data_IF_280182655153
#
_entry.id   IF_280182655153
#
_cell.length_a   1.000
_cell.length_b   1.000
_cell.length_c   1.000
_cell.angle_alpha   90.00
_cell.angle_beta   90.00
_cell.angle_gamma   90.00
#
_symmetry.space_group_name_H-M   'P 1'
#
loop_
_entity.id
_entity.type
_entity.pdbx_description
1 polymer ?
#
# COMPACT_ATOMS: atom_id res chain seq x y z
N UNK A 1 28.49 17.46 12.49
CA UNK A 1 28.02 16.60 11.08
C UNK A 1 27.40 17.53 10.56
N UNK A 2 27.79 18.61 9.88
CA UNK A 2 27.39 19.87 9.19
C UNK A 2 25.55 19.04 8.42
N UNK A 3 24.86 19.06 8.53
CA UNK A 3 23.87 19.35 7.29
C UNK A 3 23.86 19.91 6.17
N UNK A 4 24.26 19.18 4.95
CA UNK A 4 24.58 20.21 3.28
C UNK A 4 23.27 20.21 3.47
N UNK A 5 23.14 21.35 3.56
CA UNK A 5 22.18 22.21 2.78
C UNK A 5 22.10 22.67 1.40
N UNK A 6 21.88 21.75 0.57
CA UNK A 6 21.87 21.32 -1.06
C UNK A 6 21.89 23.03 -1.19
N UNK A 7 22.74 23.98 -1.90
CA UNK A 7 22.92 25.00 -2.47
C UNK A 7 21.08 25.37 -3.13
N UNK A 8 20.43 26.24 -2.56
CA UNK A 8 19.16 26.46 -3.29
C UNK A 8 18.79 26.66 -4.59
N UNK A 9 19.72 27.53 -5.39
CA UNK A 9 19.52 27.39 -6.74
C UNK A 9 19.65 25.70 -7.35
N UNK A 10 20.74 24.69 -6.96
CA UNK A 10 20.80 23.65 -7.42
C UNK A 10 19.72 22.44 -6.62
N UNK A 11 18.77 23.09 -5.82
CA UNK A 11 17.68 22.34 -5.51
C UNK A 11 16.18 22.59 -6.51
N UNK A 12 16.43 24.19 -6.89
CA UNK A 12 14.92 24.63 -7.66
C UNK A 12 15.22 23.66 -9.30
N UNK A 13 16.68 23.92 -9.62
CA UNK A 13 16.87 22.95 -10.78
C UNK A 13 16.85 21.49 -11.00
N UNK A 14 16.47 21.08 -10.02
CA UNK A 14 16.71 19.33 -9.60
C UNK A 14 14.83 19.47 -9.87
N UNK A 15 14.49 19.96 -9.25
CA UNK A 15 12.89 20.26 -8.94
C UNK A 15 12.32 20.22 -10.62
N UNK A 16 13.26 21.41 -11.30
CA UNK A 16 12.39 21.79 -12.36
C UNK A 16 12.55 20.16 -13.45
N UNK A 17 14.01 19.74 -13.07
CA UNK A 17 14.33 18.16 -13.61
C UNK A 17 13.39 17.14 -13.92
N UNK A 18 12.92 17.46 -12.28
CA UNK A 18 11.87 16.37 -11.45
C UNK A 18 10.41 16.41 -12.93
N UNK A 19 9.97 17.55 -12.87
CA UNK A 19 8.82 18.35 -13.07
C UNK A 19 8.76 17.75 -14.41
N UNK A 20 9.82 17.94 -15.07
CA UNK A 20 9.97 17.45 -16.88
C UNK A 20 9.94 16.33 -17.06
N UNK A 21 10.77 15.66 -16.01
CA UNK A 21 10.29 13.96 -16.62
C UNK A 21 9.03 13.14 -15.82
N UNK A 22 8.08 14.00 -14.84
CA UNK A 22 6.91 13.64 -14.75
C UNK A 22 6.20 13.88 -16.08
N UNK A 23 6.33 14.97 -16.25
CA UNK A 23 5.49 15.64 -17.65
C UNK A 23 5.92 14.67 -18.78
N UNK A 24 7.04 14.07 -18.93
CA UNK A 24 7.22 13.17 -20.24
C UNK A 24 7.14 11.71 -19.92
N UNK A 25 6.73 11.39 -18.60
CA UNK A 25 6.05 10.25 -17.94
C UNK A 25 4.95 9.91 -18.49
N UNK A 26 3.56 11.04 -18.33
CA UNK A 26 2.59 11.50 -18.01
C UNK A 26 2.28 11.43 -19.41
N UNK A 27 2.50 11.97 -20.19
CA UNK A 27 2.46 12.19 -21.86
C UNK A 27 2.17 10.55 -22.74
N UNK A 28 4.08 10.01 -21.63
CA UNK A 28 4.25 8.49 -22.74
C UNK A 28 3.07 8.00 -22.17
N UNK A 29 3.02 7.53 -21.12
CA UNK A 29 1.47 6.96 -20.68
C UNK A 29 -0.01 7.32 -21.11
N UNK A 30 0.50 8.65 -21.79
CA UNK A 30 -1.07 8.53 -22.14
C UNK A 30 -1.56 8.10 -23.23
N UNK A 31 -1.89 6.88 -23.21
CA UNK A 31 -2.03 6.01 -24.38
C UNK A 31 -3.42 6.40 -25.68
N UNK A 32 -3.01 6.47 -26.94
CA UNK A 32 -3.68 6.70 -28.21
C UNK A 32 -4.47 5.30 -28.46
N UNK A 33 -6.05 5.24 -28.90
CA UNK A 33 -6.85 4.33 -28.46
C UNK A 33 -6.07 3.28 -29.99
N UNK A 34 -5.90 1.71 -29.65
CA UNK A 34 -7.04 1.43 -30.50
C UNK A 34 -7.11 -0.33 -30.74
N UNK A 35 -8.37 -1.06 -29.87
CA UNK A 35 -8.28 -2.26 -30.40
C UNK A 35 -9.79 -3.12 -29.05
N UNK A 36 -10.59 -3.46 -30.24
CA UNK A 36 -11.63 -4.40 -29.76
C UNK A 36 -11.26 -5.59 -28.92
N UNK A 37 -10.49 -6.25 -29.14
CA UNK A 37 -10.34 -7.26 -28.20
C UNK A 37 -10.07 -7.00 -27.05
N UNK A 38 -9.33 -5.87 -26.57
CA UNK A 38 -9.49 -5.55 -24.88
C UNK A 38 -10.80 -5.54 -24.59
N UNK A 39 -12.06 -4.83 -25.44
CA UNK A 39 -12.96 -4.79 -24.30
C UNK A 39 -13.70 -6.53 -23.89
N UNK A 40 -13.52 -7.12 -24.64
CA UNK A 40 -14.18 -8.85 -24.06
C UNK A 40 -13.09 -8.83 -23.14
N UNK A 41 -12.00 -9.08 -22.62
CA UNK A 41 -10.94 -9.48 -21.48
C UNK A 41 -11.51 -8.27 -20.83
N UNK A 42 -12.50 -7.46 -21.11
CA UNK A 42 -12.66 -5.96 -19.75
C UNK A 42 -14.00 -7.08 -19.37
N UNK A 43 -14.87 -7.68 -19.75
CA UNK A 43 -16.10 -8.03 -18.85
C UNK A 43 -15.80 -9.27 -18.12
N UNK A 44 -14.65 -10.16 -18.24
CA UNK A 44 -14.53 -10.87 -16.96
C UNK A 44 -13.63 -10.80 -16.13
N UNK A 45 -13.21 -9.39 -16.33
CA UNK A 45 -12.09 -9.11 -15.30
C UNK A 45 -13.35 -7.98 -13.94
N UNK A 46 -14.39 -7.77 -14.40
CA UNK A 46 -15.36 -7.09 -13.68
C UNK A 46 -16.13 -7.73 -12.32
N UNK A 47 -16.12 -8.74 -12.26
CA UNK A 47 -16.67 -9.52 -11.11
C UNK A 47 -15.39 -9.73 -10.06
N UNK A 48 -14.26 -9.16 -10.43
CA UNK A 48 -13.34 -9.75 -9.15
C UNK A 48 -12.35 -8.84 -8.77
N UNK A 49 -12.11 -7.40 -9.59
CA UNK A 49 -11.16 -6.41 -9.71
C UNK A 49 -11.64 -5.26 -9.95
N UNK A 50 -12.31 -4.32 -8.67
CA UNK A 50 -12.77 -3.27 -8.78
C UNK A 50 -11.63 -2.10 -9.38
N UNK A 51 -10.12 -2.59 -9.21
CA UNK A 51 -9.17 -1.64 -8.77
C UNK A 51 -8.31 -2.02 -10.33
N UNK A 52 -8.38 -2.49 -11.25
CA UNK A 52 -7.60 -2.65 -12.10
C UNK A 52 -8.23 -2.34 -13.47
N UNK A 53 -9.10 -1.39 -13.59
CA UNK A 53 -9.42 -0.71 -14.61
C UNK A 53 -7.94 0.18 -15.10
N UNK A 54 -7.23 -0.61 -16.63
CA UNK A 54 -6.08 -0.07 -17.06
C UNK A 54 -5.99 1.33 -18.14
N UNK A 55 -7.17 1.42 -18.42
CA UNK A 55 -7.95 2.36 -19.22
C UNK A 55 -8.01 4.00 -19.00
N UNK A 56 -7.93 4.53 -17.88
CA UNK A 56 -8.00 6.06 -17.24
C UNK A 56 -7.02 6.41 -16.91
N UNK A 57 -5.58 6.03 -16.95
CA UNK A 57 -4.64 6.86 -16.53
C UNK A 57 -4.44 6.16 -14.71
N UNK A 58 -5.10 4.83 -14.60
CA UNK A 58 -4.77 4.29 -13.05
C UNK A 58 -4.19 3.43 -12.86
N UNK A 59 -3.04 3.36 -13.85
CA UNK A 59 -2.63 1.62 -13.50
C UNK A 59 -1.23 1.74 -12.43
N UNK A 60 -0.86 2.72 -12.49
CA UNK A 60 0.42 2.65 -11.30
C UNK A 60 -0.35 2.73 -9.55
N UNK A 61 -1.15 3.43 -9.60
CA UNK A 61 -2.52 3.64 -8.63
C UNK A 61 -3.06 1.86 -8.58
N UNK A 62 -3.44 1.45 -9.62
CA UNK A 62 -3.51 -0.18 -9.00
C UNK A 62 -2.68 -1.15 -8.98
N UNK A 63 -1.32 -0.83 -9.65
CA UNK A 63 -0.14 -1.58 -9.40
C UNK A 63 0.10 -1.43 -7.63
N UNK A 64 -0.02 -0.46 -7.34
CA UNK A 64 0.11 -0.12 -5.97
C UNK A 64 -0.86 -0.72 -4.69
N UNK A 65 -1.82 -1.02 -5.07
CA UNK A 65 -2.79 -1.39 -4.65
C UNK A 65 -3.35 -2.76 -4.29
N UNK A 66 -2.76 -3.98 -5.39
CA UNK A 66 -2.11 -4.71 -5.72
C UNK A 66 -1.30 -5.49 -5.17
N UNK A 67 0.04 -4.91 -4.89
CA UNK A 67 0.85 -5.21 -3.80
C UNK A 67 0.67 -5.11 -2.70
N UNK A 68 -0.07 -3.61 -2.01
CA UNK A 68 -1.03 -3.55 -0.79
C UNK A 68 -1.94 -5.13 -0.70
N UNK A 69 -3.09 -5.40 -1.04
CA UNK A 69 -3.08 -6.86 -1.04
C UNK A 69 -2.44 -8.30 -1.08
N UNK A 70 -1.49 -8.14 -2.12
CA UNK A 70 -0.42 -9.32 -1.39
C UNK A 70 -0.14 -9.43 -0.28
N UNK A 71 0.20 -8.15 0.38
CA UNK A 71 0.93 -7.90 1.92
C UNK A 71 -0.70 -8.08 3.16
N UNK A 72 -1.17 -7.78 2.77
CA UNK A 72 -2.96 -8.53 3.71
C UNK A 72 -2.44 -9.70 2.82
N UNK A 73 -2.27 -10.55 2.20
CA UNK A 73 -2.53 -12.07 1.70
C UNK A 73 -1.44 -13.02 2.20
N UNK A 74 -0.47 -12.29 2.24
CA UNK A 74 1.06 -12.67 3.08
C UNK A 74 0.57 -12.64 4.52
N UNK A 75 0.38 -11.81 5.57
CA UNK A 75 0.26 -11.61 6.48
C UNK A 75 -0.80 -12.95 7.10
N UNK A 76 -2.27 -13.53 6.63
CA UNK A 76 -2.90 -14.18 6.59
C UNK A 76 -2.20 -15.57 6.05
N UNK A 77 -1.69 -15.55 5.23
CA UNK A 77 -1.14 -17.10 5.16
C UNK A 77 0.18 -17.61 5.99
N UNK A 78 0.65 -16.21 6.69
CA UNK A 78 1.80 -16.53 7.83
C UNK A 78 0.80 -17.08 8.90
N UNK A 79 -0.11 -16.31 9.23
CA UNK A 79 -1.07 -16.52 10.56
C UNK A 79 -1.56 -17.81 10.55
N UNK A 80 -1.71 -18.20 9.57
CA UNK A 80 -2.61 -19.81 9.24
C UNK A 80 -1.59 -20.64 9.38
N UNK A 81 -0.50 -20.59 8.57
CA UNK A 81 1.02 -21.61 8.73
C UNK A 81 1.25 -21.27 10.28
N UNK A 82 1.35 -20.37 11.18
CA UNK A 82 1.75 -20.39 12.25
C UNK A 82 0.45 -21.30 12.98
N UNK A 83 -0.75 -20.68 13.13
CA UNK A 83 -1.80 -21.68 13.63
C UNK A 83 -1.53 -23.21 13.16
N UNK A 84 -1.34 -23.25 11.76
CA UNK A 84 -0.74 -24.82 11.49
C UNK A 84 0.43 -25.79 12.25
N UNK A 85 1.28 -24.78 12.35
CA UNK A 85 2.27 -25.45 13.05
C UNK A 85 2.10 -25.89 14.86
N UNK A 86 1.40 -24.80 15.44
CA UNK A 86 1.00 -25.29 16.98
C UNK A 86 0.18 -26.98 16.64
N UNK A 87 -0.22 -27.45 15.72
CA UNK A 87 -0.83 -28.64 15.66
C UNK A 87 -2.18 -28.88 16.36
N UNK A 88 -3.29 -27.53 16.38
CA UNK A 88 -4.68 -27.76 16.42
C UNK A 88 -5.15 -27.08 15.45
N UNK A 89 -5.19 -27.57 14.11
CA UNK A 89 -5.76 -27.36 13.18
C UNK A 89 -5.93 -25.77 12.92
N UNK A 90 -7.08 -25.38 11.27
CA UNK A 90 -6.82 -24.25 10.79
C UNK A 90 -7.65 -22.95 11.66
N UNK A 91 -8.20 -23.29 12.55
CA UNK A 91 -9.20 -22.48 13.15
C UNK A 91 -8.98 -22.50 14.56
N UNK A 92 -7.77 -22.62 15.19
CA UNK A 92 -7.44 -22.41 16.73
C UNK A 92 -6.68 -21.47 16.71
N UNK A 93 -7.34 -20.49 17.80
CA UNK A 93 -6.44 -19.03 17.70
C UNK A 93 -5.95 -19.30 19.36
N UNK A 94 -4.71 -19.85 19.54
CA UNK A 94 -3.88 -19.81 20.76
C UNK A 94 -3.54 -18.35 21.62
N UNK A 95 -3.58 -17.35 20.94
CA UNK A 95 -3.33 -16.26 21.84
C UNK A 95 -4.58 -15.99 22.88
N UNK A 96 -5.83 -16.02 22.25
CA UNK A 96 -7.17 -16.04 22.62
C UNK A 96 -7.30 -16.83 23.94
N UNK A 97 -7.24 -18.11 23.66
CA UNK A 97 -7.01 -19.48 24.77
C UNK A 97 -6.30 -19.13 25.69
N UNK A 98 -5.01 -18.37 25.78
CA UNK A 98 -3.97 -17.93 26.26
C UNK A 98 -4.75 -16.75 27.51
N UNK A 99 -5.32 -15.78 27.19
CA UNK A 99 -5.80 -14.91 27.50
C UNK A 99 -6.93 -15.41 28.34
N UNK A 100 -7.74 -16.12 27.71
CA UNK A 100 -9.00 -16.71 28.82
C UNK A 100 -9.00 -17.45 29.66
N UNK A 101 -7.45 -18.06 29.47
CA UNK A 101 -6.74 -19.11 30.88
C UNK A 101 -5.92 -18.08 32.05
N UNK A 102 -5.33 -16.78 31.10
CA UNK A 102 -4.98 -16.32 32.34
C UNK A 102 -6.35 -14.77 33.04
N UNK A 103 -7.61 -14.46 32.21
CA UNK A 103 -8.47 -14.10 32.79
C UNK A 103 -9.10 -14.61 33.68
N UNK A 104 -9.15 -15.98 33.61
CA UNK A 104 -10.09 -16.88 34.39
C UNK A 104 -9.26 -17.53 35.78
N UNK A 105 -8.39 -17.15 36.06
CA UNK A 105 -7.21 -17.81 37.06
C UNK A 105 -6.79 -19.06 37.17
N UNK A 106 -7.25 -19.80 35.85
CA UNK A 106 -6.46 -21.43 35.57
C UNK A 106 -5.03 -21.54 35.45
N UNK A 107 -4.81 -22.08 36.68
CA UNK A 107 -3.32 -22.76 36.78
C UNK A 107 -3.19 -23.15 35.28
N UNK A 108 -2.22 -22.54 34.50
CA UNK A 108 -1.92 -22.79 33.46
C UNK A 108 -1.18 -24.03 33.18
N UNK A 109 -2.49 -25.52 33.83
CA UNK A 109 -1.81 -26.71 33.36
C UNK A 109 -0.91 -27.04 32.16
N UNK A 110 0.14 -27.66 32.15
CA UNK A 110 1.24 -28.07 31.30
C UNK A 110 0.57 -27.58 30.06
N UNK A 111 1.09 -26.74 29.18
CA UNK A 111 0.16 -26.61 27.34
C UNK A 111 0.40 -27.88 26.82
N UNK A 112 -0.57 -28.83 26.60
CA UNK A 112 -0.39 -29.71 25.83
C UNK A 112 -0.25 -29.61 24.24
N UNK A 113 0.25 -28.38 24.11
CA UNK A 113 0.83 -28.18 22.38
C UNK A 113 2.23 -28.26 22.69
N UNK A 114 2.55 -28.00 23.61
CA UNK A 114 4.29 -27.83 24.27
C UNK A 114 4.65 -29.35 25.60
N UNK A 115 4.52 -29.97 25.10
CA UNK A 115 4.50 -31.33 26.27
C UNK A 115 6.36 -30.90 26.65
N UNK A 116 6.37 -30.95 28.14
CA UNK A 116 7.82 -30.89 29.12
C UNK A 116 8.54 -32.00 28.71
N UNK A 117 7.36 -33.16 28.86
CA UNK A 117 8.01 -34.68 29.61
C UNK A 117 6.95 -35.33 28.18
N UNK A 118 7.58 -36.22 27.29
CA UNK A 118 7.25 -37.53 26.55
C UNK A 118 7.41 -38.62 26.73
N UNK A 119 6.80 -39.57 26.56
CA UNK A 119 7.25 -40.74 26.70
C UNK A 119 7.97 -41.09 25.01
N UNK A 120 9.11 -42.10 24.96
CA UNK A 120 9.47 -42.68 23.21
C UNK A 120 9.61 -43.84 23.50
N UNK A 121 9.27 -44.15 22.21
CA UNK A 121 9.12 -45.86 22.01
C UNK A 121 10.49 -46.39 20.90
N UNK A 122 11.65 -47.21 21.77
CA UNK A 122 12.44 -47.93 21.23
C UNK A 122 12.23 -49.02 21.12
N UNK A 123 12.89 -49.46 19.50
CA UNK A 123 12.49 -51.19 19.28
C UNK A 123 14.21 -51.29 19.36
N UNK A 124 14.35 -52.48 20.06
CA UNK A 124 15.93 -52.91 19.75
C UNK A 124 15.46 -54.45 19.48
N UNK A 125 16.32 -54.96 18.87
CA UNK A 125 16.54 -56.46 18.40
C UNK A 125 17.58 -57.21 19.28
N UNK A 126 16.91 -58.12 19.79
CA UNK A 126 17.32 -59.23 20.79
C UNK A 126 17.63 -60.60 20.37
N UNK A 127 18.35 -61.31 19.59
CA UNK A 127 18.13 -63.03 19.38
C UNK A 127 16.95 -62.87 18.18
N UNK A 128 17.19 -61.84 17.32
CA UNK A 128 15.89 -62.41 15.96
C UNK A 128 14.75 -61.74 16.37
N UNK A 129 14.62 -61.06 18.04
CA UNK A 129 13.23 -61.02 18.02
C UNK A 129 13.41 -59.23 18.36
N UNK A 130 12.19 -58.14 17.75
CA UNK A 130 12.23 -57.22 18.18
C UNK A 130 11.13 -56.98 19.82
N UNK A 131 11.75 -55.65 20.10
CA UNK A 131 11.39 -55.81 21.54
C UNK A 131 11.13 -54.64 22.00
N UNK A 132 9.82 -53.98 21.86
CA UNK A 132 9.69 -52.32 21.98
C UNK A 132 9.97 -51.99 23.26
N UNK A 133 10.60 -51.11 23.95
CA UNK A 133 10.96 -50.23 25.10
C UNK A 133 10.28 -49.04 25.68
N UNK A 134 9.77 -48.59 26.34
CA UNK A 134 9.02 -47.05 26.76
C UNK A 134 9.52 -46.75 27.65
N UNK A 135 10.42 -45.30 27.19
CA UNK A 135 11.25 -44.42 28.61
C UNK A 135 10.58 -42.95 28.27
N UNK A 136 10.75 -42.20 30.04
CA UNK A 136 10.31 -41.31 29.63
C UNK A 136 11.55 -40.47 29.24
N UNK A 137 11.23 -39.59 28.26
CA UNK A 137 12.08 -37.95 27.98
C UNK A 137 11.55 -36.93 28.41
N UNK A 138 12.53 -35.50 27.83
CA UNK A 138 12.18 -34.78 28.55
C UNK A 138 12.71 -33.78 27.97
N UNK A 139 11.55 -32.41 27.50
CA UNK A 139 11.84 -32.00 26.33
C UNK A 139 12.61 -30.37 27.17
N UNK A 140 13.46 -30.23 27.15
CA UNK A 140 13.67 -28.49 28.05
C UNK A 140 13.25 -27.18 26.71
N UNK A 141 13.65 -28.02 25.70
CA UNK A 141 13.32 -26.77 24.36
C UNK A 141 11.69 -26.03 24.21
N UNK A 142 11.12 -27.05 24.69
CA UNK A 142 9.45 -26.77 24.98
C UNK A 142 9.06 -25.67 25.07
N UNK A 143 9.79 -25.66 26.62
CA UNK A 143 9.24 -24.06 27.48
C UNK A 143 9.65 -22.63 26.88
N UNK A 144 10.62 -23.21 26.10
CA UNK A 144 11.17 -21.99 25.38
C UNK A 144 10.54 -21.27 23.94
N UNK A 145 9.98 -22.91 23.37
CA UNK A 145 8.95 -22.49 21.86
C UNK A 145 7.66 -21.82 22.39
N UNK A 146 7.37 -22.62 23.72
CA UNK A 146 5.76 -21.90 23.92
C UNK A 146 5.59 -20.54 24.18
N UNK A 147 6.85 -19.69 25.43
CA UNK A 147 6.62 -18.64 25.41
C UNK A 147 7.47 -17.96 24.34
N UNK A 148 8.03 -18.16 22.79
CA UNK A 148 8.40 -17.47 22.13
C UNK A 148 6.94 -17.65 20.84
N UNK A 149 6.03 -18.53 20.96
CA UNK A 149 4.82 -18.54 19.93
C UNK A 149 3.93 -17.58 21.01
N UNK A 150 3.51 -17.50 22.02
CA UNK A 150 2.76 -16.53 22.61
C UNK A 150 3.27 -15.32 21.66
N UNK A 151 4.07 -14.91 22.24
CA UNK A 151 5.10 -13.64 21.78
C UNK A 151 4.85 -13.67 20.45
N UNK A 152 5.02 -14.35 19.02
CA UNK A 152 5.09 -14.31 18.18
C UNK A 152 3.40 -14.21 17.54
N UNK A 153 2.78 -14.98 18.18
CA UNK A 153 0.88 -14.93 18.12
C UNK A 153 0.37 -13.32 17.88
N UNK A 154 0.46 -13.04 19.25
CA UNK A 154 0.81 -11.12 19.42
C UNK A 154 1.10 -10.38 18.15
N UNK A 155 2.54 -10.64 17.86
CA UNK A 155 3.29 -9.91 17.24
C UNK A 155 2.58 -9.98 16.02
N UNK A 156 1.87 -11.01 15.09
CA UNK A 156 1.83 -11.10 13.64
C UNK A 156 -0.12 -10.09 14.13
N UNK A 157 -0.31 -10.41 15.26
CA UNK A 157 -1.72 -9.76 15.27
C UNK A 157 -1.54 -8.27 15.43
N UNK A 158 -0.74 -7.79 15.69
CA UNK A 158 -0.38 -6.24 15.67
C UNK A 158 0.10 -5.95 14.05
N UNK A 159 1.14 -6.72 13.58
CA UNK A 159 1.24 -6.93 12.09
C UNK A 159 0.39 -6.79 11.06
N UNK A 160 -0.97 -7.31 11.59
CA UNK A 160 -2.09 -7.43 10.75
C UNK A 160 -2.50 -6.73 10.69
N UNK A 161 -3.13 -6.05 11.55
CA UNK A 161 -4.06 -4.37 12.22
C UNK A 161 -3.22 -3.18 11.52
N UNK A 162 -1.98 -3.08 11.64
CA UNK A 162 -0.90 -1.74 10.92
C UNK A 162 -1.29 -2.24 9.63
N UNK A 163 -0.86 -3.30 8.95
CA UNK A 163 -1.46 -3.76 7.62
C UNK A 163 -2.52 -3.63 7.10
N UNK A 164 -3.44 -4.05 7.23
CA UNK A 164 -4.99 -3.72 7.26
C UNK A 164 -5.36 -1.99 7.05
N UNK A 165 -4.95 -1.23 8.45
CA UNK A 165 -5.13 -0.54 8.83
C UNK A 165 -4.59 0.57 7.56
N UNK A 166 -3.64 0.28 7.36
CA UNK A 166 -2.48 0.85 6.06
C UNK A 166 -2.97 0.58 4.65
N UNK A 167 -4.23 -0.70 4.31
CA UNK A 167 -4.85 -1.18 3.19
C UNK A 167 -5.43 0.07 3.27
N UNK A 168 -6.57 -0.25 4.38
CA UNK A 168 -7.71 0.74 4.03
C UNK A 168 -7.92 2.05 4.23
N UNK A 169 -6.82 2.60 4.95
CA UNK A 169 -6.27 3.85 4.78
C UNK A 169 -6.11 4.33 2.91
N UNK A 170 -5.36 3.92 2.59
CA UNK A 170 -5.12 3.54 0.92
C UNK A 170 -6.36 3.37 -0.20
N UNK A 171 -7.30 2.52 0.26
CA UNK A 171 -8.53 2.30 -0.10
C UNK A 171 -9.38 3.70 -0.21
N UNK A 172 -9.86 4.33 1.21
CA UNK A 172 -10.32 5.31 1.20
C UNK A 172 -10.12 6.28 0.03
N UNK A 173 -8.68 6.65 0.56
CA UNK A 173 -7.81 7.51 -0.07
C UNK A 173 -8.15 7.39 -1.74
N UNK A 174 -7.90 6.58 -2.54
CA UNK A 174 -8.12 6.33 -3.82
C UNK A 174 -9.94 6.20 -4.44
N UNK A 175 -10.52 5.86 -3.24
CA UNK A 175 -12.04 5.84 -3.54
C UNK A 175 -12.87 7.02 -3.46
N UNK A 176 -12.28 8.66 -2.58
CA UNK A 176 -12.34 9.52 -2.66
C UNK A 176 -11.63 10.40 -3.69
N UNK A 177 -12.08 10.17 -4.49
CA UNK A 177 -12.10 10.94 -5.87
C UNK A 177 -12.57 12.43 -5.88
N UNK A 178 -13.35 13.08 -4.95
CA UNK A 178 -14.00 14.48 -5.20
C UNK A 178 -13.06 14.93 -4.40
N UNK A 179 -11.98 14.68 -3.70
CA UNK A 179 -10.83 16.00 -3.08
C UNK A 179 -9.68 15.73 -3.96
N UNK A 180 -10.01 15.81 -4.98
CA UNK A 180 -8.62 15.83 -6.01
C UNK A 180 -8.27 17.21 -6.49
N UNK A 181 -9.32 17.15 -7.36
CA UNK A 181 -8.83 19.08 -7.54
C UNK A 181 -8.93 20.30 -6.37
N UNK A 182 -9.30 20.03 -4.99
CA UNK A 182 -9.32 20.31 -4.19
C UNK A 182 -8.17 20.28 -3.16
N UNK A 183 -7.42 18.97 -3.57
CA UNK A 183 -6.08 18.82 -3.16
C UNK A 183 -5.06 19.44 -4.08
N UNK A 184 -5.11 19.24 -5.60
CA UNK A 184 -4.09 20.24 -6.71
C UNK A 184 -4.49 22.33 -5.74
N UNK A 185 -5.25 22.40 -6.10
CA UNK A 185 -6.10 23.73 -5.71
C UNK A 185 -5.20 24.31 -4.34
N UNK A 186 -5.23 23.48 -3.47
CA UNK A 186 -4.57 23.66 -1.96
C UNK A 186 -2.82 24.36 -2.36
N UNK A 187 -2.50 23.57 -2.92
CA UNK A 187 -1.06 23.98 -3.67
C UNK A 187 -0.93 25.08 -4.56
N UNK A 188 -2.08 25.56 -5.71
CA UNK A 188 -1.82 26.59 -6.33
C UNK A 188 -2.56 27.93 -5.71
N UNK A 189 -3.02 27.72 -4.74
CA UNK A 189 -3.18 28.72 -4.01
C UNK A 189 -2.48 29.52 -3.13
N UNK A 190 -1.36 28.87 -2.69
CA UNK A 190 -0.21 29.29 -1.85
C UNK A 190 0.50 30.24 -2.52
N UNK A 191 0.80 30.47 -3.70
CA UNK A 191 1.20 31.26 -4.94
C UNK A 191 0.43 32.32 -5.67
N UNK A 192 -0.51 32.51 -5.25
CA UNK A 192 -2.13 33.40 -6.18
C UNK A 192 -2.47 32.94 -7.40
N UNK A 193 -1.75 31.67 -8.11
CA UNK A 193 -1.89 31.84 -9.25
C UNK A 193 -3.16 31.26 -10.01
N UNK A 194 -3.79 31.29 -9.19
CA UNK A 194 -5.86 30.84 -9.15
C UNK A 194 -6.47 32.49 -8.93
N UNK A 195 -6.31 33.43 -9.71
CA UNK A 195 -7.02 34.87 -9.42
C UNK A 195 -7.93 35.00 -10.54
N UNK A 196 -8.32 34.29 -11.02
CA UNK A 196 -9.54 34.26 -12.33
C UNK A 196 -10.66 32.68 -11.81
N UNK A 197 -11.81 32.96 -12.47
CA UNK A 197 -12.56 32.40 -12.45
C UNK A 197 -12.07 31.22 -13.47
N UNK A 198 -11.73 31.56 -14.63
CA UNK A 198 -11.33 30.91 -15.83
C UNK A 198 -9.96 29.73 -15.55
N UNK A 199 -9.10 30.24 -14.30
CA UNK A 199 -8.22 29.47 -14.11
C UNK A 199 -8.82 28.32 -13.13
N UNK A 200 -9.99 28.30 -13.08
CA UNK A 200 -10.35 27.19 -12.26
C UNK A 200 -10.99 26.24 -12.89
N UNK A 201 -11.18 26.90 -13.61
CA UNK A 201 -12.07 25.26 -15.02
C UNK A 201 -10.79 25.25 -15.41
N UNK A 202 -9.73 25.61 -15.82
CA UNK A 202 -8.51 25.67 -16.32
C UNK A 202 -7.64 24.36 -15.16
N UNK A 203 -7.60 25.07 -13.75
CA UNK A 203 -6.78 23.55 -12.63
C UNK A 203 -7.80 22.45 -12.68
N UNK A 204 -9.05 22.44 -12.74
CA UNK A 204 -9.68 21.26 -13.13
C UNK A 204 -9.31 20.44 -14.25
N UNK A 205 -8.91 20.94 -15.66
CA UNK A 205 -8.49 19.82 -16.36
C UNK A 205 -7.32 19.59 -16.22
N UNK A 206 -6.58 20.38 -15.80
CA UNK A 206 -5.23 20.05 -15.08
C UNK A 206 -5.48 18.63 -14.18
N UNK A 207 -6.22 18.88 -13.16
CA UNK A 207 -6.17 17.84 -12.39
C UNK A 207 -7.01 16.18 -13.07
N UNK A 208 -7.68 16.76 -13.44
CA UNK A 208 -8.22 15.94 -14.68
C UNK A 208 -7.91 15.23 -15.41
N UNK A 209 -7.62 15.80 -16.57
CA UNK A 209 -7.14 15.27 -17.71
C UNK A 209 -5.99 15.01 -18.02
N UNK A 210 -5.49 16.12 -17.52
CA UNK A 210 -3.48 16.45 -17.66
C UNK A 210 -2.65 15.73 -16.48
N UNK A 211 -2.79 14.89 -15.24
CA UNK A 211 -2.11 14.49 -14.30
C UNK A 211 -2.73 13.61 -13.90
N UNK A 212 -4.41 13.90 -14.29
CA UNK A 212 -4.94 12.12 -13.82
C UNK A 212 -4.83 11.38 -12.74
N UNK A 213 -5.13 10.40 -12.37
CA UNK A 213 -5.23 9.19 -11.43
C UNK A 213 -3.92 9.10 -11.22
N UNK A 214 -3.14 8.70 -11.82
CA UNK A 214 -1.49 8.10 -11.55
C UNK A 214 -0.78 9.42 -11.57
N UNK A 215 -0.69 10.06 -12.12
CA UNK A 215 -0.16 11.56 -11.58
C UNK A 215 -0.18 12.29 -10.36
N UNK A 216 -1.65 12.07 -9.74
CA UNK A 216 -1.95 12.58 -8.34
C UNK A 216 -1.47 11.72 -7.34
N UNK A 217 -1.37 10.32 -7.95
CA UNK A 217 -1.03 9.67 -6.73
C UNK A 217 0.52 9.03 -6.54
N UNK A 218 1.22 9.51 -7.85
CA UNK A 218 2.72 10.30 -7.79
C UNK A 218 3.13 11.30 -6.65
N UNK A 219 2.02 12.48 -6.96
CA UNK A 219 2.75 14.01 -5.96
C UNK A 219 1.69 13.33 -4.44
N UNK A 220 0.93 12.48 -4.30
CA UNK A 220 0.83 12.16 -2.65
C UNK A 220 1.76 11.03 -2.13
N UNK A 221 2.78 9.93 -2.85
CA UNK A 221 3.77 9.57 -2.80
C UNK A 221 5.16 10.52 -2.50
N UNK A 222 5.33 11.67 -3.69
CA UNK A 222 5.97 12.72 -2.85
C UNK A 222 6.16 13.32 -1.85
N UNK A 223 4.72 13.80 -1.60
CA UNK A 223 3.94 14.73 -0.53
C UNK A 223 4.10 13.55 0.67
N UNK A 224 4.24 12.54 0.72
CA UNK A 224 4.99 11.87 2.16
C UNK A 224 5.93 11.00 2.36
N UNK A 225 6.62 11.60 1.69
CA UNK A 225 8.63 11.05 2.16
C UNK A 225 9.37 12.58 1.72
N UNK A 226 8.25 13.49 1.30
CA UNK A 226 9.30 15.11 1.01
C UNK A 226 8.47 16.53 2.00
N UNK A 227 9.15 17.26 1.89
CA UNK A 227 8.36 18.42 2.94
C UNK A 227 7.26 19.47 1.51
N UNK A 228 6.47 19.88 2.36
CA UNK A 228 5.48 20.09 1.46
C UNK A 228 5.47 21.49 0.40
N UNK A 229 6.69 22.08 1.10
CA UNK A 229 7.31 23.36 0.31
C UNK A 229 7.87 22.85 -0.84
N UNK A 230 8.12 21.84 -1.22
CA UNK A 230 9.24 21.06 -2.85
C UNK A 230 8.02 20.49 -3.38
N UNK A 231 6.79 20.13 -2.86
CA UNK A 231 5.60 19.72 -3.54
C UNK A 231 5.11 20.78 -4.01
N UNK A 232 4.91 22.07 -3.58
CA UNK A 232 4.39 23.13 -4.19
C UNK A 232 5.02 23.40 -5.26
N UNK A 233 6.15 23.50 -5.02
CA UNK A 233 7.09 24.56 -6.28
C UNK A 233 7.12 23.13 -7.71
N UNK A 234 7.33 21.61 -6.56
CA UNK A 234 6.79 20.76 -8.49
C UNK A 234 5.93 21.10 -8.95
N UNK A 235 4.36 20.98 -8.36
CA UNK A 235 3.21 21.50 -8.75
C UNK A 235 3.01 22.60 -9.76
N UNK A 236 3.69 23.53 -8.98
CA UNK A 236 4.29 24.94 -10.04
C UNK A 236 4.69 24.87 -11.20
N UNK A 237 6.06 24.02 -10.88
CA UNK A 237 6.59 24.05 -12.13
C UNK A 237 5.48 23.16 -13.22
N UNK A 238 4.85 22.22 -12.88
CA UNK A 238 3.81 21.24 -13.73
C UNK A 238 2.91 21.88 -14.18
N UNK A 239 2.22 22.99 -13.44
CA UNK A 239 1.37 23.78 -13.92
C UNK A 239 1.53 24.39 -14.55
N UNK A 240 3.19 25.26 -14.62
CA UNK A 240 3.66 26.29 -15.78
C UNK A 240 3.74 25.56 -17.08
N UNK A 241 4.77 24.12 -17.27
CA UNK A 241 4.63 23.16 -18.54
C UNK A 241 3.10 22.91 -18.43
N UNK A 242 1.98 22.57 -18.50
CA UNK A 242 0.94 22.63 -18.65
C UNK A 242 0.36 23.91 -19.54
N UNK A 243 0.63 24.79 -18.62
CA UNK A 243 -0.33 26.06 -19.49
C UNK A 243 0.93 26.42 -20.83
N UNK A 244 2.05 25.91 -20.63
CA UNK A 244 2.40 26.16 -21.97
C UNK A 244 2.45 25.88 -23.18
N UNK A 245 1.77 24.28 -23.33
CA UNK A 245 0.85 23.63 -24.37
C UNK A 245 0.26 24.32 -25.37
N UNK A 246 0.03 24.18 -26.40
CA UNK A 246 -0.46 24.64 -27.40
C UNK A 246 -2.23 24.33 -27.12
N UNK A 247 -2.23 23.27 -26.93
CA UNK A 247 -4.12 23.83 -26.61
C UNK A 247 -4.79 24.11 -25.47
N UNK A 248 -4.25 24.34 -24.58
CA UNK A 248 -4.20 24.82 -23.22
C UNK A 248 -4.33 26.59 -23.44
N UNK A 249 -3.28 26.91 -24.53
CA UNK A 249 -3.14 29.06 -24.88
C UNK A 249 -3.83 28.87 -25.94
N UNK A 250 -4.77 28.25 -26.58
CA UNK A 250 -5.37 28.14 -27.32
C UNK A 250 -7.13 28.11 -26.69
N UNK A 251 -7.14 27.12 -25.96
CA UNK A 251 -8.29 27.08 -25.32
C UNK A 251 -8.84 28.33 -23.96
N UNK A 252 -7.31 28.95 -23.61
CA UNK A 252 -7.15 30.05 -22.97
C UNK A 252 -7.58 31.66 -23.80
N UNK A 253 -6.93 31.89 -25.08
CA UNK A 253 -7.14 32.55 -25.56
C UNK A 253 -8.72 32.71 -26.48
N UNK A 254 -9.41 31.49 -26.52
CA UNK A 254 -10.55 31.76 -27.62
C UNK A 254 -11.31 32.14 -26.04
N UNK A 255 -11.26 31.99 -24.56
CA UNK A 255 -12.40 32.20 -23.94
C UNK A 255 -11.67 33.65 -23.80
N UNK A 256 -10.39 34.69 -23.10
CA UNK A 256 -10.73 35.82 -23.82
C UNK A 256 -11.06 36.58 -24.65
N UNK A 257 -11.56 35.69 -25.60
CA UNK A 257 -12.24 36.74 -27.21
C UNK A 257 -13.52 36.62 -26.82
N UNK A 258 -14.10 35.62 -25.80
CA UNK A 258 -15.87 35.24 -25.81
C UNK A 258 -16.20 36.26 -24.64
N UNK A 259 -15.16 36.79 -23.65
CA UNK A 259 -15.93 37.85 -22.23
C UNK A 259 -15.85 39.18 -23.13
N UNK A 260 -15.04 39.37 -23.90
CA UNK A 260 -14.81 41.11 -24.41
C UNK A 260 -15.19 41.47 -25.81
N UNK A 261 -16.07 40.36 -26.16
CA UNK A 261 -17.31 40.69 -27.37
C UNK A 261 -18.74 41.00 -26.98
#
# INVERSE_FOLDING_TARGET
AGTQTAEPKKRDETVKHIAVYIDRWLETHRQYNYNFMVRMKQKASKVCLIMCNKREGTYLTGLYMFVKILYCVNIICQFFILNAFMGHGFYSAYGLEVLDGLANNWEIKESYRFPRVTLCDFDIRQLQNLQRWTVQCVLPINLFNEKIFIFLWFWFVVVAVVTLGNFLFWIWRVIIKHNRVAYIKKFLKVRDQLLGEDDKKVCRQFADQYLRDDGLFVLRIVARNTNAILLTDLVLNLWGIYKEKPFVKKALSDDYGETHA
#
